data_IF_935115395845
#
_entry.id   IF_935115395845
#
_cell.length_a   1.000
_cell.length_b   1.000
_cell.length_c   1.000
_cell.angle_alpha   90.00
_cell.angle_beta   90.00
_cell.angle_gamma   90.00
#
_symmetry.space_group_name_H-M   'P 1'
#
loop_
_entity.id
_entity.type
_entity.pdbx_description
1 polymer ?
#
# COMPACT_ATOMS: atom_id res chain seq x y z
N UNK A 1 31.26 18.61 18.68
CA UNK A 1 30.66 17.15 18.86
C UNK A 1 30.52 16.20 18.13
N UNK A 2 31.30 15.17 17.92
CA UNK A 2 31.51 14.44 16.56
C UNK A 2 30.01 13.37 17.34
N UNK A 3 29.12 12.75 16.39
CA UNK A 3 27.50 12.71 16.61
C UNK A 3 28.35 10.89 16.17
N UNK A 4 28.83 9.96 17.47
CA UNK A 4 29.10 8.57 17.55
C UNK A 4 27.83 7.95 16.58
N UNK A 5 28.30 7.34 15.41
CA UNK A 5 27.45 6.42 14.62
C UNK A 5 27.07 5.69 15.23
N UNK A 6 26.25 4.84 15.97
CA UNK A 6 26.00 3.78 16.63
C UNK A 6 25.87 2.29 15.51
N UNK A 7 26.86 1.80 14.85
CA UNK A 7 27.41 1.11 14.13
C UNK A 7 26.21 -0.38 14.61
N UNK A 8 25.06 -0.18 14.46
CA UNK A 8 24.56 -1.51 14.65
C UNK A 8 24.63 -2.47 13.76
N UNK A 9 25.02 -3.60 13.99
CA UNK A 9 25.75 -4.86 12.47
C UNK A 9 24.23 -4.67 11.74
N UNK A 10 24.43 -3.97 10.96
CA UNK A 10 22.59 -4.05 10.10
C UNK A 10 22.66 -5.59 9.46
N UNK A 11 22.05 -6.43 9.69
CA UNK A 11 21.60 -7.41 8.48
C UNK A 11 21.92 -7.33 6.97
N UNK A 12 21.37 -5.80 6.90
CA UNK A 12 21.80 -5.55 5.20
C UNK A 12 22.58 -5.09 4.56
N UNK A 13 22.85 -4.90 3.59
CA UNK A 13 23.76 -4.19 3.05
C UNK A 13 23.61 -2.78 2.85
N UNK A 14 24.38 -1.58 2.79
CA UNK A 14 24.07 -0.59 2.62
C UNK A 14 23.61 -0.71 0.82
N UNK A 15 24.01 -1.38 0.55
CA UNK A 15 23.18 -1.73 -1.16
C UNK A 15 21.95 -1.60 -1.45
N UNK A 16 21.53 -2.86 -0.13
CA UNK A 16 20.12 -2.83 -0.07
C UNK A 16 19.09 -2.07 0.46
N UNK A 17 19.84 -1.24 1.32
CA UNK A 17 19.21 -0.48 2.16
C UNK A 17 18.94 1.20 1.10
N UNK A 18 20.07 1.15 0.23
CA UNK A 18 19.35 2.25 -1.11
C UNK A 18 18.89 1.74 -1.91
N UNK A 19 18.77 0.70 -2.06
CA UNK A 19 17.42 -0.12 -2.90
C UNK A 19 16.19 -0.24 -2.80
N UNK A 20 16.13 -0.01 -1.69
CA UNK A 20 14.52 0.06 -1.17
C UNK A 20 14.35 1.59 -0.98
N UNK A 21 14.88 2.67 -0.43
CA UNK A 21 14.98 3.92 -0.32
C UNK A 21 14.29 4.33 -2.04
N UNK A 22 15.24 3.45 -2.64
CA UNK A 22 14.87 4.92 -3.95
C UNK A 22 13.23 4.02 -4.44
N UNK A 23 12.67 3.05 -4.24
CA UNK A 23 12.00 2.80 -4.25
C UNK A 23 10.51 3.39 -3.46
N UNK A 24 11.44 3.44 -1.94
CA UNK A 24 9.97 4.09 -1.17
C UNK A 24 10.40 5.57 -2.03
N UNK A 25 11.42 6.12 -2.47
CA UNK A 25 11.17 7.65 -2.50
C UNK A 25 10.52 7.92 -4.03
N UNK A 26 10.52 7.10 -5.10
CA UNK A 26 9.76 6.79 -6.45
C UNK A 26 8.50 7.34 -5.70
N UNK A 27 7.93 6.16 -4.77
CA UNK A 27 6.45 6.10 -4.41
C UNK A 27 6.26 7.59 -3.59
N UNK A 28 6.59 8.04 -2.45
CA UNK A 28 6.33 9.51 -1.92
C UNK A 28 6.27 10.06 -2.67
N UNK A 29 7.45 10.26 -2.88
CA UNK A 29 7.75 11.92 -4.15
C UNK A 29 6.68 11.64 -5.42
N UNK A 30 6.23 10.78 -6.44
CA UNK A 30 5.10 10.91 -7.21
C UNK A 30 3.91 10.67 -6.15
N UNK A 31 3.61 10.52 -5.26
CA UNK A 31 2.22 11.15 -4.62
C UNK A 31 2.03 12.22 -4.46
N UNK A 32 2.74 13.04 -3.91
CA UNK A 32 2.83 14.38 -3.28
C UNK A 32 3.26 15.31 -4.48
N UNK A 33 3.20 14.27 -5.90
CA UNK A 33 3.55 15.35 -7.17
C UNK A 33 1.92 15.10 -7.99
N UNK A 34 1.58 14.16 -7.79
CA UNK A 34 0.54 13.85 -8.13
C UNK A 34 -0.69 14.49 -7.11
N UNK A 35 -0.66 14.87 -5.84
CA UNK A 35 -1.71 15.56 -5.36
C UNK A 35 -2.20 16.67 -6.08
N UNK A 36 -1.28 17.37 -6.94
CA UNK A 36 -1.63 18.55 -7.97
C UNK A 36 -2.20 18.51 -9.05
N UNK A 37 -2.58 16.99 -9.43
CA UNK A 37 -3.80 16.79 -10.24
C UNK A 37 -4.80 17.06 -9.73
N UNK A 38 -4.89 16.41 -8.61
CA UNK A 38 -6.19 16.64 -7.78
C UNK A 38 -6.55 18.38 -7.33
N UNK A 39 -6.03 19.04 -7.20
CA UNK A 39 -6.00 20.48 -6.74
C UNK A 39 -6.23 20.87 -8.67
N UNK A 40 -5.36 20.78 -9.60
CA UNK A 40 -5.44 21.99 -10.98
C UNK A 40 -6.66 21.02 -11.84
N UNK A 41 -7.00 19.94 -11.50
CA UNK A 41 -7.33 18.98 -12.64
C UNK A 41 -8.56 18.04 -11.82
N UNK A 42 -8.93 18.40 -10.41
CA UNK A 42 -9.94 17.19 -9.94
C UNK A 42 -9.95 15.59 -9.65
N UNK A 43 -10.84 15.14 -8.90
CA UNK A 43 -10.47 13.43 -8.50
C UNK A 43 -10.53 12.63 -9.54
N UNK A 44 -11.39 12.73 -11.01
CA UNK A 44 -11.32 11.74 -11.98
C UNK A 44 -9.72 11.55 -12.86
N UNK A 45 -8.94 13.14 -12.79
CA UNK A 45 -7.72 13.12 -13.31
C UNK A 45 -6.92 12.22 -12.65
N UNK A 46 -7.02 12.64 -11.31
CA UNK A 46 -5.93 12.43 -10.30
C UNK A 46 -5.99 11.00 -10.38
N UNK A 47 -7.26 9.73 -10.25
CA UNK A 47 -7.08 8.52 -10.03
C UNK A 47 -6.88 7.73 -11.11
N UNK A 48 -7.48 8.29 -12.07
CA UNK A 48 -6.58 7.75 -13.15
C UNK A 48 -5.00 7.62 -13.66
N UNK A 49 -4.52 9.01 -12.77
CA UNK A 49 -2.94 9.25 -13.09
C UNK A 49 -2.55 8.50 -12.06
N UNK A 50 -3.07 8.32 -10.96
CA UNK A 50 -2.54 7.26 -10.02
C UNK A 50 -2.57 5.78 -10.12
N UNK A 51 -3.17 5.32 -11.02
CA UNK A 51 -3.46 3.81 -11.65
C UNK A 51 -2.47 4.19 -12.75
N UNK A 52 -2.75 4.88 -13.31
CA UNK A 52 -1.47 5.32 -14.38
C UNK A 52 -0.01 4.66 -13.91
N UNK A 53 0.29 5.28 -12.81
CA UNK A 53 1.84 5.70 -12.33
C UNK A 53 2.21 4.32 -11.76
N UNK A 54 1.34 3.34 -10.80
CA UNK A 54 1.59 2.36 -10.43
C UNK A 54 1.30 1.43 -10.72
N UNK A 55 1.06 1.36 -12.45
CA UNK A 55 0.78 -0.08 -13.54
C UNK A 55 2.27 0.37 -14.34
N UNK A 56 2.31 1.82 -15.01
CA UNK A 56 3.42 1.79 -15.82
C UNK A 56 4.80 2.05 -15.07
N UNK A 57 5.09 2.12 -14.05
CA UNK A 57 6.09 2.67 -13.14
C UNK A 57 6.62 0.90 -12.45
N UNK A 58 5.24 -0.13 -12.39
CA UNK A 58 5.35 -1.67 -11.74
C UNK A 58 5.67 -1.25 -10.64
N UNK A 59 5.27 -0.03 -9.68
CA UNK A 59 5.13 -0.09 -7.83
C UNK A 59 4.59 -0.90 -6.76
N UNK A 60 3.93 -1.72 -7.84
CA UNK A 60 3.72 -3.19 -6.89
C UNK A 60 4.84 -4.64 -6.76
N UNK A 61 5.56 -4.79 -8.07
CA UNK A 61 6.11 -5.27 -8.06
C UNK A 61 7.79 -4.79 -7.36
N UNK A 62 7.78 -3.17 -7.31
CA UNK A 62 8.94 -3.07 -6.93
C UNK A 62 8.87 -2.79 -5.14
N UNK A 63 7.75 -2.62 -5.01
CA UNK A 63 7.26 -2.80 -3.47
C UNK A 63 7.28 -4.23 -3.00
N UNK A 64 6.67 -4.81 -3.36
CA UNK A 64 6.70 -6.59 -3.20
C UNK A 64 8.10 -6.73 -3.06
N UNK A 65 9.15 -6.76 -3.72
CA UNK A 65 10.81 -6.49 -3.54
C UNK A 65 11.13 -6.06 -2.38
N UNK A 66 10.72 -5.04 -2.51
CA UNK A 66 11.15 -4.07 -1.18
C UNK A 66 10.57 -4.74 0.36
N UNK A 67 9.68 -5.30 0.29
CA UNK A 67 8.84 -5.59 1.42
C UNK A 67 9.64 -6.74 1.55
N UNK A 68 9.74 -8.17 0.36
CA UNK A 68 10.51 -9.33 0.42
C UNK A 68 11.97 -9.05 1.48
N UNK A 69 12.96 -8.23 1.22
CA UNK A 69 14.37 -8.06 1.75
C UNK A 69 14.20 -7.43 3.29
N UNK A 70 12.97 -6.86 3.76
CA UNK A 70 12.65 -5.61 4.73
C UNK A 70 12.23 -6.53 6.17
N UNK A 71 11.13 -8.16 5.20
CA UNK A 71 10.95 -9.08 6.12
C UNK A 71 11.87 -9.98 6.60
N UNK A 72 13.35 -10.20 5.71
CA UNK A 72 14.28 -11.31 6.21
C UNK A 72 14.69 -11.65 7.70
N UNK A 73 14.89 -10.49 8.47
CA UNK A 73 15.10 -10.51 9.61
C UNK A 73 14.24 -11.05 10.58
N UNK A 74 12.91 -11.06 10.23
CA UNK A 74 11.74 -11.63 10.71
C UNK A 74 12.12 -13.15 10.26
N UNK A 75 11.04 -14.11 11.84
CA UNK A 75 10.56 -15.95 11.38
C UNK A 75 9.50 -15.77 10.91
N UNK A 76 9.79 -17.10 10.21
CA UNK A 76 8.93 -17.41 9.35
C UNK A 76 8.21 -18.96 10.35
N UNK A 77 8.80 -18.88 11.29
CA UNK A 77 7.96 -20.22 12.01
C UNK A 77 6.98 -19.73 12.78
N UNK A 78 5.71 -20.47 12.42
CA UNK A 78 4.51 -20.21 12.94
C UNK A 78 4.58 -20.88 14.10
N UNK A 79 3.94 -19.25 14.82
CA UNK A 79 3.15 -20.14 16.68
C UNK A 79 2.19 -20.75 17.14
N UNK A 80 1.89 -21.01 18.08
CA UNK A 80 0.54 -21.34 18.40
C UNK A 80 -0.87 -20.86 17.93
N UNK A 81 -0.94 -20.10 17.22
CA UNK A 81 -2.23 -19.14 16.71
C UNK A 81 -2.27 -19.43 15.39
N UNK A 82 -1.24 -20.08 14.65
CA UNK A 82 -0.57 -20.20 13.29
C UNK A 82 -0.64 -19.19 12.28
N UNK A 83 0.59 -18.18 12.92
CA UNK A 83 0.82 -16.76 12.59
C UNK A 83 2.41 -16.97 12.72
N UNK A 84 3.01 -16.63 11.52
CA UNK A 84 4.86 -16.09 11.91
C UNK A 84 4.46 -14.63 12.73
N UNK A 85 6.06 -14.35 12.84
CA UNK A 85 6.16 -13.12 13.41
C UNK A 85 5.75 -12.22 12.81
N UNK A 86 5.94 -11.50 11.24
CA UNK A 86 5.68 -10.49 10.46
C UNK A 86 4.04 -10.23 10.27
N UNK A 87 3.49 -11.57 10.36
CA UNK A 87 1.90 -11.44 10.11
C UNK A 87 1.34 -10.63 11.92
N UNK A 88 1.89 -11.55 12.71
CA UNK A 88 1.51 -11.22 13.99
C UNK A 88 1.79 -9.38 14.27
N UNK A 89 3.12 -9.10 13.91
CA UNK A 89 3.52 -7.57 14.63
C UNK A 89 2.74 -6.73 13.22
N UNK A 90 1.87 -7.08 12.01
CA UNK A 90 1.34 -6.39 11.03
C UNK A 90 0.00 -6.58 11.42
N UNK A 91 -0.48 -7.14 12.63
CA UNK A 91 -2.04 -7.60 12.28
C UNK A 91 -2.93 -7.06 12.26
N UNK A 92 -3.14 -4.87 12.93
CA UNK A 92 -3.43 -3.93 13.15
C UNK A 92 -3.76 -3.44 11.89
N UNK A 93 -2.64 -3.99 10.73
CA UNK A 93 -2.73 -3.13 9.74
C UNK A 93 -4.28 -3.26 8.69
N UNK A 94 -4.41 -1.90 8.79
CA UNK A 94 -5.95 -1.88 7.85
C UNK A 94 -5.82 -2.36 6.48
N UNK A 95 -5.88 -3.88 5.99
CA UNK A 95 -5.71 -4.29 4.47
C UNK A 95 -6.83 -4.41 3.93
N UNK A 96 -7.01 -3.51 2.43
CA UNK A 96 -7.85 -3.57 1.77
C UNK A 96 -8.63 -4.90 1.35
N UNK A 97 -9.40 -5.08 1.56
CA UNK A 97 -10.26 -6.80 1.12
C UNK A 97 -10.59 -6.67 0.09
N UNK A 98 -11.09 -7.71 -1.37
CA UNK A 98 -12.03 -7.74 -1.58
C UNK A 98 -13.47 -8.00 -1.30
N UNK A 99 -13.74 -8.42 0.18
CA UNK A 99 -14.81 -7.99 0.65
C UNK A 99 -15.61 -7.07 0.92
N UNK A 100 -14.35 -6.30 0.96
CA UNK A 100 -15.04 -4.59 1.06
C UNK A 100 -15.72 -4.36 -0.28
N UNK A 101 -15.26 -4.26 -1.16
CA UNK A 101 -15.74 -4.16 -2.57
C UNK A 101 -17.01 -4.69 -3.26
N UNK A 102 -17.30 -5.98 -2.60
CA UNK A 102 -18.37 -7.00 -3.17
C UNK A 102 -19.43 -6.38 -2.18
N UNK A 103 -18.95 -6.05 -0.65
CA UNK A 103 -20.50 -5.02 -0.01
C UNK A 103 -20.68 -3.63 -0.68
N UNK A 104 -19.49 -3.00 -1.18
CA UNK A 104 -19.62 -2.18 -1.40
C UNK A 104 -20.99 -1.86 -2.98
N UNK A 105 -20.70 -2.93 -3.60
CA UNK A 105 -21.76 -3.44 -4.57
C UNK A 105 -22.89 -3.48 -4.60
N UNK A 106 -22.94 -3.85 -3.60
CA UNK A 106 -24.49 -4.51 -2.97
C UNK A 106 -25.01 -3.34 -2.29
N UNK A 107 -24.34 -1.91 -1.84
CA UNK A 107 -24.92 -1.38 -1.47
C UNK A 107 -25.88 -0.18 -2.50
N UNK A 108 -25.26 -0.64 -4.20
CA UNK A 108 -25.55 0.62 -4.64
C UNK A 108 -26.56 -0.07 -5.95
N UNK A 109 -27.92 -0.74 -4.99
CA UNK A 109 -29.00 -1.09 -5.59
C UNK A 109 -30.14 -0.26 -5.91
N UNK A 110 -30.69 0.69 -7.49
CA UNK A 110 -31.52 1.69 -6.94
C UNK A 110 -32.72 0.75 -6.31
N UNK A 111 -33.46 1.60 -5.33
CA UNK A 111 -34.74 1.47 -4.76
C UNK A 111 -35.85 1.75 -5.84
N UNK A 112 -35.89 0.16 -6.69
CA UNK A 112 -37.38 0.21 -7.60
C UNK A 112 -38.32 1.19 -7.54
N UNK A 113 -38.82 2.16 -7.36
CA UNK A 113 -40.25 3.09 -7.30
C UNK A 113 -41.21 2.13 -6.65
N UNK A 114 -41.45 2.39 -5.63
CA UNK A 114 -42.95 1.83 -4.80
C UNK A 114 -43.86 3.23 -5.45
N UNK A 115 -44.25 3.36 -6.80
CA UNK A 115 -44.79 4.49 -7.51
C UNK A 115 -45.62 4.48 -8.74
N UNK A 116 -46.45 2.94 -8.75
CA UNK A 116 -47.16 2.44 -9.96
C UNK A 116 -48.30 1.45 -8.97
N UNK A 117 -49.14 1.95 -8.59
CA UNK A 117 -50.54 1.06 -7.91
C UNK A 117 -51.28 2.43 -7.18
N UNK A 118 -51.87 3.21 -8.01
CA UNK A 118 -53.68 4.15 -7.92
C UNK A 118 -53.19 4.61 -9.08
N UNK A 119 -54.26 3.93 -10.14
CA UNK A 119 -55.42 4.92 -11.21
C UNK A 119 -55.65 4.09 -12.23
#
# INVERSE_FOLDING_TARGET
MGIQRMTTDSKYSRSTILEALRVINEFVVSIDQLDRIAYDHGKEAWEREVVRFLFSHEIDKKMAKVRQFLSEPFSTELGPDDMDELERELADVPYWTYAEFEHAQQGTAPEASKGASDL
#
